data_IF_185528652642
#
_entry.id   IF_185528652642
#
_cell.length_a   1.000
_cell.length_b   1.000
_cell.length_c   1.000
_cell.angle_alpha   90.00
_cell.angle_beta   90.00
_cell.angle_gamma   90.00
#
_symmetry.space_group_name_H-M   'P 1'
#
loop_
_entity.id
_entity.type
_entity.pdbx_description
1 polymer ?
#
# COMPACT_ATOMS: atom_id res chain seq x y z
N UNK A 1 -15.95 18.69 12.17
CA UNK A 1 -15.55 19.36 10.96
C UNK A 1 -16.23 18.15 9.61
N UNK A 2 -15.77 16.82 10.07
CA UNK A 2 -16.27 15.83 8.86
C UNK A 2 -17.69 15.48 8.69
N UNK A 3 -18.12 15.47 9.55
CA UNK A 3 -20.02 15.47 9.93
C UNK A 3 -20.50 16.69 9.28
N UNK A 4 -19.86 17.84 9.49
CA UNK A 4 -20.74 19.06 8.66
C UNK A 4 -20.64 19.16 7.01
N UNK A 5 -19.47 18.33 6.37
CA UNK A 5 -19.21 18.14 5.43
C UNK A 5 -20.14 17.75 4.62
N UNK A 6 -20.23 16.39 5.57
CA UNK A 6 -20.77 15.03 4.55
C UNK A 6 -22.92 15.78 4.79
N UNK A 7 -22.83 16.23 5.98
CA UNK A 7 -24.46 16.89 6.08
C UNK A 7 -24.50 17.72 4.84
N UNK A 8 -23.26 18.43 4.52
CA UNK A 8 -23.62 19.99 3.41
C UNK A 8 -23.49 19.32 2.31
N UNK A 9 -23.09 17.89 2.03
CA UNK A 9 -22.94 17.08 1.00
C UNK A 9 -24.52 16.32 0.57
N UNK A 10 -25.22 15.76 1.21
CA UNK A 10 -26.22 14.99 1.65
C UNK A 10 -27.43 16.25 1.31
N UNK A 11 -27.07 17.32 1.78
CA UNK A 11 -28.35 18.63 1.53
C UNK A 11 -28.45 18.90 0.32
N UNK A 12 -26.93 18.93 -0.39
CA UNK A 12 -27.28 19.52 -1.76
C UNK A 12 -26.23 21.11 -1.56
N UNK A 13 -25.82 21.52 -0.39
CA UNK A 13 -25.38 22.61 0.22
C UNK A 13 -23.89 23.07 -0.17
N UNK A 14 -23.37 21.98 -0.42
CA UNK A 14 -21.67 21.96 -1.13
C UNK A 14 -22.09 21.43 -2.28
N UNK A 15 -21.83 22.34 -3.20
CA UNK A 15 -21.69 22.69 -4.43
C UNK A 15 -20.24 22.32 -5.24
N UNK A 16 -19.52 22.21 -4.75
CA UNK A 16 -17.85 22.10 -4.92
C UNK A 16 -17.62 21.06 -5.88
N UNK A 17 -18.29 20.01 -5.74
CA UNK A 17 -18.03 18.98 -6.82
C UNK A 17 -18.91 19.39 -8.11
N UNK A 18 -19.23 20.49 -8.25
CA UNK A 18 -19.94 20.42 -9.25
C UNK A 18 -19.18 21.00 -10.70
N UNK A 19 -17.87 21.17 -10.32
CA UNK A 19 -16.77 21.35 -11.26
C UNK A 19 -15.55 20.35 -11.51
N UNK A 20 -15.82 19.27 -10.81
CA UNK A 20 -14.94 18.26 -10.62
C UNK A 20 -14.90 17.44 -11.87
N UNK A 21 -14.63 16.70 -12.41
CA UNK A 21 -13.87 15.86 -13.59
C UNK A 21 -14.54 14.61 -13.51
N UNK A 22 -14.53 14.37 -12.41
CA UNK A 22 -14.97 12.85 -11.66
C UNK A 22 -15.46 12.80 -10.31
N UNK A 23 -16.06 11.76 -10.00
CA UNK A 23 -16.70 11.85 -8.85
C UNK A 23 -16.04 11.43 -7.27
N UNK A 24 -16.39 11.99 -6.10
CA UNK A 24 -15.53 11.33 -5.37
C UNK A 24 -16.10 10.33 -4.90
N UNK A 25 -15.29 9.26 -3.97
CA UNK A 25 -15.75 8.04 -2.86
C UNK A 25 -17.02 8.38 -2.51
N UNK A 26 -16.89 9.40 -1.71
CA UNK A 26 -18.65 9.78 -1.05
C UNK A 26 -19.24 9.83 -1.97
N UNK A 27 -19.75 10.38 -3.42
CA UNK A 27 -20.74 10.35 -4.06
C UNK A 27 -20.75 9.39 -4.40
N UNK A 28 -20.36 8.39 -5.47
CA UNK A 28 -19.88 7.22 -5.33
C UNK A 28 -20.88 5.95 -4.34
N UNK A 29 -20.13 6.36 -3.23
CA UNK A 29 -21.20 5.64 -2.09
C UNK A 29 -22.56 6.35 -2.03
N UNK A 30 -22.87 6.84 -1.83
CA UNK A 30 -24.31 8.24 -1.97
C UNK A 30 -25.31 7.44 -3.35
N UNK A 31 -24.66 7.38 -4.29
CA UNK A 31 -25.46 6.99 -5.24
C UNK A 31 -25.48 5.54 -5.67
N UNK A 32 -24.50 4.72 -4.71
CA UNK A 32 -24.69 3.36 -5.02
C UNK A 32 -26.01 2.74 -4.69
N UNK A 33 -26.09 1.51 -4.42
CA UNK A 33 -27.52 0.34 -4.29
C UNK A 33 -27.36 -0.14 -3.05
N UNK A 34 -26.57 0.58 -1.94
CA UNK A 34 -26.19 0.26 -0.37
C UNK A 34 -27.27 0.85 0.15
N UNK A 35 -27.41 -0.04 0.97
CA UNK A 35 -29.19 0.09 1.99
C UNK A 35 -28.50 1.69 2.75
N UNK A 36 -29.91 1.84 2.77
CA UNK A 36 -29.65 3.30 3.49
C UNK A 36 -29.06 3.10 4.98
N UNK A 37 -28.95 2.21 5.56
CA UNK A 37 -28.13 1.88 6.81
C UNK A 37 -26.70 3.18 6.78
N UNK A 38 -25.90 2.26 5.67
CA UNK A 38 -24.73 2.13 5.28
C UNK A 38 -24.39 3.58 5.26
N UNK A 39 -25.40 4.21 4.20
CA UNK A 39 -25.49 5.74 3.88
C UNK A 39 -26.24 6.80 4.85
N UNK A 40 -25.86 6.71 6.44
CA UNK A 40 -25.76 7.21 7.21
C UNK A 40 -24.87 8.31 7.70
N UNK A 41 -24.60 9.64 7.82
CA UNK A 41 -23.74 10.65 8.45
C UNK A 41 -22.73 10.06 9.17
N UNK A 42 -23.25 9.31 10.17
CA UNK A 42 -22.21 8.50 11.39
C UNK A 42 -21.28 7.87 10.44
N UNK A 43 -21.76 6.57 9.64
CA UNK A 43 -21.44 6.09 8.87
C UNK A 43 -20.33 5.97 7.94
N UNK A 44 -20.70 7.55 6.59
CA UNK A 44 -19.93 8.06 6.51
C UNK A 44 -18.79 8.62 6.58
N UNK A 45 -18.93 9.23 8.13
CA UNK A 45 -17.98 10.04 9.09
C UNK A 45 -16.62 8.83 8.94
N UNK A 46 -17.21 7.43 9.85
CA UNK A 46 -16.44 6.65 10.15
C UNK A 46 -15.32 6.69 9.16
N UNK A 47 -16.19 5.93 7.85
CA UNK A 47 -15.29 5.66 6.73
C UNK A 47 -14.40 6.53 5.92
N UNK A 48 -14.86 7.87 6.33
CA UNK A 48 -13.94 9.05 6.09
C UNK A 48 -12.77 9.35 6.58
N UNK A 49 -12.50 8.62 8.21
CA UNK A 49 -11.76 9.34 8.82
C UNK A 49 -10.90 7.88 8.59
N UNK A 50 -11.42 6.62 8.44
CA UNK A 50 -10.52 5.35 7.89
C UNK A 50 -9.77 5.58 7.29
N UNK A 51 -10.35 6.47 5.90
CA UNK A 51 -9.17 6.14 4.29
C UNK A 51 -8.81 7.40 4.63
N UNK A 52 -9.03 8.64 4.99
CA UNK A 52 -7.90 9.59 5.22
C UNK A 52 -6.74 9.40 5.70
N UNK A 53 -6.63 8.67 7.25
CA UNK A 53 -6.11 8.23 8.48
C UNK A 53 -4.98 6.76 7.81
N UNK A 54 -5.47 5.95 6.82
CA UNK A 54 -4.55 4.81 6.50
C UNK A 54 -3.75 5.75 5.12
N UNK A 55 -4.36 6.12 4.17
CA UNK A 55 -3.59 6.80 2.88
C UNK A 55 -3.08 8.03 3.39
N UNK A 56 -2.82 8.43 4.39
CA UNK A 56 -2.15 9.99 5.11
C UNK A 56 -0.76 9.59 5.93
N UNK A 57 -0.67 8.59 6.46
CA UNK A 57 0.26 8.00 7.39
C UNK A 57 1.52 7.36 7.49
N UNK A 58 0.53 6.03 6.62
CA UNK A 58 1.32 5.23 6.33
C UNK A 58 2.26 5.79 4.63
N UNK A 59 1.53 6.58 3.91
CA UNK A 59 2.26 7.23 2.58
C UNK A 59 3.76 7.78 2.85
N UNK A 60 2.69 9.07 4.09
CA UNK A 60 3.91 10.21 4.71
C UNK A 60 5.12 9.14 5.20
N UNK A 61 5.11 8.04 6.08
CA UNK A 61 6.02 7.22 6.51
C UNK A 61 6.52 6.66 5.36
N UNK A 62 6.07 6.20 4.82
CA UNK A 62 7.21 5.41 3.02
C UNK A 62 8.05 6.59 2.91
N UNK A 63 7.00 8.01 2.00
CA UNK A 63 8.08 8.89 1.93
C UNK A 63 9.19 9.25 2.58
N UNK A 64 9.13 9.56 3.78
CA UNK A 64 10.04 9.77 5.24
C UNK A 64 11.27 8.36 4.89
N UNK A 65 11.18 7.44 4.93
CA UNK A 65 12.12 6.00 4.98
C UNK A 65 12.62 6.58 3.63
N UNK A 66 11.92 6.29 2.42
CA UNK A 66 12.49 6.77 0.81
C UNK A 66 13.17 7.55 0.75
N UNK A 67 13.16 8.61 1.34
CA UNK A 67 14.01 10.12 1.32
C UNK A 67 15.16 10.41 1.70
N UNK A 68 15.09 9.31 3.21
CA UNK A 68 16.45 9.18 4.20
C UNK A 68 17.13 8.21 3.47
N UNK A 69 16.81 6.88 3.12
CA UNK A 69 17.84 5.89 2.29
C UNK A 69 18.25 6.73 0.70
N UNK A 70 17.11 7.42 0.33
CA UNK A 70 18.22 8.14 -1.29
C UNK A 70 19.26 9.25 -0.63
N UNK A 71 18.55 10.04 0.34
CA UNK A 71 20.00 11.01 0.70
C UNK A 71 21.52 10.46 1.21
N UNK A 72 20.84 9.51 2.04
CA UNK A 72 22.23 8.21 2.29
C UNK A 72 22.61 7.91 1.16
N UNK A 73 22.48 7.51 -0.11
CA UNK A 73 22.91 6.62 -0.99
C UNK A 73 22.56 7.41 -2.16
N UNK A 74 23.93 8.05 -2.67
CA UNK A 74 24.21 9.32 -3.52
C UNK A 74 24.15 8.42 -4.73
N UNK A 75 24.51 6.81 -5.03
CA UNK A 75 24.74 6.63 -6.35
C UNK A 75 22.92 6.35 -6.67
N UNK A 76 22.26 5.89 -5.62
CA UNK A 76 21.44 5.18 -5.59
C UNK A 76 19.84 6.94 -6.18
N UNK A 77 20.39 7.49 -5.46
CA UNK A 77 19.82 8.75 -5.87
C UNK A 77 19.73 9.47 -7.28
N UNK A 78 21.64 9.42 -7.09
CA UNK A 78 21.87 10.08 -9.08
C UNK A 78 20.93 9.24 -9.77
N UNK A 79 20.95 7.71 -9.69
CA UNK A 79 20.22 7.20 -11.04
C UNK A 79 18.75 7.09 -11.00
N UNK A 80 17.98 7.06 -10.33
CA UNK A 80 16.95 7.94 -9.91
C UNK A 80 16.37 9.00 -10.47
N UNK A 81 17.32 9.90 -10.34
CA UNK A 81 17.52 11.23 -10.69
C UNK A 81 17.48 11.23 -12.06
N UNK A 82 18.11 10.19 -12.99
CA UNK A 82 18.55 10.42 -14.11
C UNK A 82 17.37 9.61 -15.25
N UNK A 83 16.99 8.42 -14.37
CA UNK A 83 15.85 7.92 -14.73
C UNK A 83 14.57 8.63 -15.11
N UNK A 84 14.07 9.69 -13.60
CA UNK A 84 13.15 10.81 -13.56
C UNK A 84 13.18 12.04 -15.15
N UNK A 85 14.46 11.94 -14.93
CA UNK A 85 15.00 13.13 -15.85
C UNK A 85 14.09 12.77 -17.55
N UNK A 86 14.77 11.48 -17.77
CA UNK A 86 13.88 10.79 -18.97
C UNK A 86 13.20 11.03 -19.17
N UNK A 87 12.39 10.35 -18.29
CA UNK A 87 10.78 10.05 -18.17
C UNK A 87 10.09 11.65 -18.40
N UNK A 88 10.49 12.37 -17.35
CA UNK A 88 9.74 13.73 -17.51
C UNK A 88 10.42 14.90 -18.13
N UNK A 89 9.86 15.37 -19.65
CA UNK A 89 10.69 15.97 -20.42
C UNK A 89 10.56 17.60 -20.48
N UNK A 90 9.24 17.95 -19.57
CA UNK A 90 8.93 19.09 -19.27
C UNK A 90 8.46 18.99 -17.99
N UNK A 91 8.78 19.87 -16.57
CA UNK A 91 8.45 20.00 -15.87
C UNK A 91 7.32 20.78 -15.08
N UNK A 92 7.15 21.00 -16.55
CA UNK A 92 5.73 22.17 -16.47
C UNK A 92 4.40 21.60 -16.72
N UNK A 93 4.78 20.36 -16.98
CA UNK A 93 3.60 19.27 -18.42
C UNK A 93 3.32 18.02 -17.01
N UNK A 94 2.07 18.20 -16.07
CA UNK A 94 2.09 16.57 -15.74
C UNK A 94 2.70 15.18 -16.79
N UNK A 95 3.29 14.72 -16.15
CA UNK A 95 3.78 13.32 -17.09
C UNK A 95 2.70 12.44 -16.55
N UNK A 96 1.97 11.61 -17.25
CA UNK A 96 0.92 10.66 -17.45
C UNK A 96 1.44 9.61 -16.18
N UNK A 97 0.53 9.05 -15.37
CA UNK A 97 0.71 8.45 -14.43
C UNK A 97 1.84 6.77 -14.71
N UNK A 98 0.40 6.60 -15.56
CA UNK A 98 1.05 5.10 -16.55
C UNK A 98 2.27 5.08 -17.36
N UNK A 99 2.98 6.32 -17.38
CA UNK A 99 4.56 6.70 -17.68
C UNK A 99 5.33 6.57 -16.56
N UNK A 100 5.13 6.99 -15.73
CA UNK A 100 5.66 6.50 -14.14
C UNK A 100 5.62 5.41 -13.55
N UNK A 101 4.60 4.81 -14.04
CA UNK A 101 4.05 3.26 -13.44
C UNK A 101 5.58 2.52 -13.90
N UNK A 102 5.70 2.40 -15.29
CA UNK A 102 6.33 1.85 -16.41
C UNK A 102 8.08 1.54 -16.12
N UNK A 103 8.44 2.96 -14.80
CA UNK A 103 9.94 3.26 -14.57
C UNK A 103 10.53 2.16 -13.50
N UNK A 104 11.19 1.29 -14.26
CA UNK A 104 11.91 0.06 -13.28
C UNK A 104 12.39 0.68 -12.18
N UNK A 105 13.39 1.78 -12.04
CA UNK A 105 14.15 2.03 -10.79
C UNK A 105 13.36 2.79 -10.19
N UNK A 106 12.72 3.70 -10.42
CA UNK A 106 11.22 4.29 -9.48
C UNK A 106 10.60 2.87 -9.05
N UNK A 107 9.92 2.28 -9.17
CA UNK A 107 9.45 1.13 -8.82
C UNK A 107 9.80 0.57 -8.12
N UNK A 108 11.64 0.11 -8.65
CA UNK A 108 12.14 -0.81 -7.54
C UNK A 108 12.80 0.13 -5.88
N UNK A 109 12.74 1.41 -6.07
CA UNK A 109 13.08 2.45 -4.98
C UNK A 109 12.04 2.64 -4.18
N UNK A 110 10.47 2.25 -4.76
CA UNK A 110 9.19 2.37 -3.65
C UNK A 110 9.22 1.11 -2.82
N UNK A 111 9.25 0.37 -3.82
CA UNK A 111 9.31 -1.33 -2.79
C UNK A 111 10.44 -1.72 -2.18
N UNK A 112 11.48 -0.98 -2.24
CA UNK A 112 12.44 -1.20 -1.81
C UNK A 112 12.03 -0.61 0.08
N UNK A 113 11.66 0.61 -0.10
CA UNK A 113 11.38 1.56 0.65
C UNK A 113 10.00 0.80 1.63
N UNK A 114 9.22 0.40 0.93
CA UNK A 114 8.22 -0.40 1.30
C UNK A 114 8.46 -1.57 2.10
N UNK A 115 9.58 -2.36 1.86
CA UNK A 115 9.74 -3.42 2.50
C UNK A 115 10.43 -2.89 3.92
N UNK A 116 11.52 -1.97 3.97
CA UNK A 116 11.74 -1.35 5.22
C UNK A 116 11.19 -0.28 6.05
N UNK A 117 9.92 -0.01 5.64
CA UNK A 117 8.84 0.51 6.31
C UNK A 117 7.85 -0.51 7.07
N UNK A 118 8.30 -1.31 7.09
CA UNK A 118 7.47 -2.60 7.68
C UNK A 118 5.51 -2.57 7.87
N UNK A 119 5.16 -1.20 7.62
CA UNK A 119 3.53 -0.73 7.18
C UNK A 119 3.14 -1.04 8.89
N UNK A 120 2.18 -2.07 9.09
CA UNK A 120 1.56 -1.93 9.80
C UNK A 120 2.44 -2.88 10.99
N UNK A 121 3.44 -2.66 11.88
CA UNK A 121 4.09 -3.65 12.30
C UNK A 121 3.25 -5.00 13.51
N UNK A 122 2.21 -4.81 13.97
CA UNK A 122 1.39 -5.79 14.28
C UNK A 122 1.12 -6.84 13.53
N UNK A 123 0.84 -7.69 14.39
CA UNK A 123 0.30 -8.98 13.82
C UNK A 123 -1.20 -8.95 13.27
N UNK A 124 -1.64 -8.92 11.99
CA UNK A 124 -3.10 -8.81 11.48
C UNK A 124 -3.49 -10.01 11.60
N UNK A 125 -3.70 -10.39 12.31
CA UNK A 125 -4.21 -11.65 13.41
C UNK A 125 -5.61 -12.19 12.45
N UNK A 126 -6.30 -13.22 12.15
CA UNK A 126 -6.94 -14.22 11.71
C UNK A 126 -7.60 -14.73 12.74
N UNK A 127 -8.94 -14.80 12.79
CA UNK A 127 -9.62 -15.90 13.58
C UNK A 127 -10.50 -16.37 12.59
N UNK A 128 -10.49 -17.97 12.71
CA UNK A 128 -10.63 -18.91 11.87
C UNK A 128 -12.29 -19.61 12.92
N UNK A 129 -13.10 -19.54 12.11
CA UNK A 129 -14.15 -19.88 13.22
C UNK A 129 -14.94 -21.30 13.00
N UNK A 130 -13.80 -21.69 12.44
CA UNK A 130 -13.49 -23.29 11.77
C UNK A 130 -12.04 -23.91 11.67
N UNK A 131 -11.88 -25.14 12.58
CA UNK A 131 -10.34 -25.38 12.59
C UNK A 131 -9.77 -25.35 11.02
N UNK A 132 -8.64 -25.27 11.45
CA UNK A 132 -7.51 -25.03 10.02
C UNK A 132 -6.33 -26.16 9.92
N UNK A 133 -6.52 -26.69 8.62
CA UNK A 133 -5.58 -27.69 8.10
C UNK A 133 -4.42 -26.82 7.36
N UNK A 134 -3.07 -27.48 8.33
CA UNK A 134 -2.00 -27.06 7.01
C UNK A 134 -1.10 -28.04 7.46
N UNK A 135 -0.56 -27.90 6.40
CA UNK A 135 0.88 -28.92 5.81
C UNK A 135 1.93 -28.22 5.63
N UNK A 136 2.36 -28.92 6.65
CA UNK A 136 4.28 -28.13 6.35
C UNK A 136 4.88 -28.61 5.01
N UNK A 137 4.63 -27.57 4.00
CA UNK A 137 5.28 -27.84 3.29
C UNK A 137 7.17 -28.43 2.90
N UNK A 138 7.74 -28.44 3.96
CA UNK A 138 9.24 -28.47 4.21
C UNK A 138 9.15 -29.83 4.79
N UNK A 139 8.24 -30.55 6.19
CA UNK A 139 8.47 -31.58 7.40
C UNK A 139 7.33 -32.31 6.56
N UNK A 140 6.02 -32.24 5.58
CA UNK A 140 4.77 -32.93 5.37
C UNK A 140 4.08 -32.92 6.80
N UNK A 141 4.59 -32.75 7.32
CA UNK A 141 3.71 -32.85 8.96
C UNK A 141 2.30 -32.17 8.99
N UNK A 142 1.16 -32.22 9.25
CA UNK A 142 -0.27 -32.12 9.20
C UNK A 142 -0.18 -31.55 10.67
N UNK A 143 -0.99 -29.90 10.78
CA UNK A 143 -1.47 -29.53 11.68
C UNK A 143 -2.78 -29.02 11.92
N UNK A 144 -3.35 -29.29 12.46
CA UNK A 144 -4.95 -28.93 12.92
C UNK A 144 -4.48 -27.68 14.48
N UNK A 145 -5.03 -26.54 13.63
CA UNK A 145 -5.32 -25.23 14.39
C UNK A 145 -7.19 -25.17 14.80
N UNK A 146 -6.71 -25.22 16.27
CA UNK A 146 -8.06 -25.36 16.55
C UNK A 146 -8.96 -23.87 16.71
N UNK A 147 -10.42 -23.99 16.06
CA UNK A 147 -11.27 -22.77 15.86
C UNK A 147 -11.11 -21.46 17.05
N UNK A 148 -11.08 -20.93 16.36
CA UNK A 148 -11.12 -19.57 17.77
C UNK A 148 -9.45 -19.03 17.73
N UNK A 149 -8.40 -20.01 17.15
CA UNK A 149 -7.26 -19.53 17.45
C UNK A 149 -7.02 -18.08 16.56
N UNK A 150 -6.29 -17.47 17.29
CA UNK A 150 -5.38 -15.73 16.16
C UNK A 150 -4.29 -16.67 15.69
N UNK A 151 -4.28 -16.58 14.17
CA UNK A 151 -3.39 -16.72 13.86
C UNK A 151 -3.02 -15.62 12.41
N UNK A 152 -1.81 -15.60 12.56
CA UNK A 152 -0.81 -14.27 12.30
C UNK A 152 0.75 -14.17 11.67
N UNK A 153 1.15 -13.61 10.97
CA UNK A 153 2.28 -12.84 10.40
C UNK A 153 3.17 -11.82 11.21
N UNK A 154 4.57 -12.00 11.26
CA UNK A 154 5.30 -10.84 11.66
C UNK A 154 5.63 -9.84 10.00
N UNK A 155 5.37 -8.88 9.38
CA UNK A 155 5.91 -8.53 8.74
C UNK A 155 7.34 -8.32 8.52
N UNK A 156 7.86 -7.74 9.81
CA UNK A 156 9.50 -7.17 9.92
C UNK A 156 9.96 -8.75 9.64
N UNK A 157 9.52 -10.00 10.50
CA UNK A 157 9.96 -10.79 10.54
C UNK A 157 10.26 -11.34 9.03
N UNK A 158 9.16 -11.65 8.36
CA UNK A 158 9.34 -11.70 6.82
C UNK A 158 10.67 -10.98 5.90
N UNK A 159 10.55 -9.64 5.84
CA UNK A 159 11.10 -8.77 5.28
C UNK A 159 12.38 -8.75 5.57
N UNK A 160 12.61 -9.68 6.69
CA UNK A 160 13.84 -9.75 7.58
C UNK A 160 14.37 -11.07 7.37
N UNK A 161 13.56 -12.10 6.55
CA UNK A 161 14.07 -13.33 6.43
C UNK A 161 15.25 -13.35 5.59
N UNK A 162 16.66 -13.29 6.15
CA UNK A 162 17.82 -13.71 4.93
C UNK A 162 17.77 -14.89 4.12
N UNK A 163 17.27 -15.62 4.19
CA UNK A 163 16.95 -16.73 2.80
C UNK A 163 16.29 -15.86 1.80
N UNK A 164 15.15 -14.85 2.20
CA UNK A 164 14.45 -14.10 0.77
C UNK A 164 14.91 -13.26 0.41
N UNK A 165 15.32 -12.27 1.85
CA UNK A 165 16.27 -11.18 1.22
C UNK A 165 17.20 -11.13 1.77
N UNK A 166 18.53 -11.32 1.26
CA UNK A 166 19.68 -11.23 1.94
C UNK A 166 20.12 -9.76 1.68
N UNK A 167 21.36 -9.47 2.96
CA UNK A 167 21.30 -8.45 3.61
C UNK A 167 20.20 -7.61 3.63
N UNK A 168 19.44 -8.02 4.44
CA UNK A 168 18.08 -7.59 4.91
C UNK A 168 17.80 -6.19 5.47
N UNK A 169 18.71 -5.84 6.40
CA UNK A 169 18.99 -4.30 6.81
C UNK A 169 19.39 -3.35 5.89
N UNK A 170 20.07 -3.69 4.96
CA UNK A 170 20.23 -2.44 3.69
C UNK A 170 19.24 -2.21 3.08
N UNK A 171 19.47 -1.30 2.18
CA UNK A 171 18.15 -0.66 1.45
C UNK A 171 18.98 -0.75 0.31
N UNK A 172 18.41 -1.63 -0.59
CA UNK A 172 19.47 -2.52 -1.79
C UNK A 172 17.78 -1.91 -3.18
N UNK A 173 17.93 -0.81 -3.48
CA UNK A 173 17.00 -0.77 -4.99
C UNK A 173 16.94 -2.12 -5.79
N UNK A 174 18.49 -2.18 -6.30
CA UNK A 174 18.70 -3.19 -7.09
C UNK A 174 18.03 -4.53 -6.51
N UNK A 175 17.55 -5.25 -5.98
CA UNK A 175 17.01 -6.14 -5.82
C UNK A 175 16.02 -6.51 -6.29
N UNK A 176 15.05 -5.50 -6.26
CA UNK A 176 14.11 -5.45 -7.10
C UNK A 176 14.17 -5.56 -8.61
N UNK A 177 15.17 -5.60 -9.33
CA UNK A 177 15.85 -5.83 -10.61
C UNK A 177 16.19 -6.81 -11.19
N UNK A 178 16.12 -7.24 -12.70
CA UNK A 178 17.02 -8.48 -13.11
C UNK A 178 18.16 -7.92 -13.72
N UNK A 179 18.94 -8.83 -14.52
CA UNK A 179 19.90 -8.46 -14.95
C UNK A 179 20.50 -7.65 -15.59
N UNK A 180 19.14 -7.06 -16.92
CA UNK A 180 18.99 -6.37 -17.60
C UNK A 180 18.59 -4.99 -17.45
N UNK A 181 18.13 -4.71 -15.65
CA UNK A 181 17.37 -3.52 -15.07
C UNK A 181 16.19 -3.39 -15.12
N UNK A 182 15.26 -4.60 -15.51
CA UNK A 182 14.07 -4.40 -15.64
C UNK A 182 13.02 -5.19 -14.22
N UNK A 183 12.31 -4.64 -14.07
CA UNK A 183 11.35 -5.00 -12.83
C UNK A 183 11.06 -6.36 -12.54
N UNK A 184 11.71 -7.12 -11.71
CA UNK A 184 11.61 -8.45 -11.20
C UNK A 184 10.08 -8.96 -10.78
N UNK A 185 9.26 -9.44 -11.55
CA UNK A 185 7.81 -9.97 -11.55
C UNK A 185 7.74 -11.14 -10.84
N UNK A 186 7.38 -11.01 -9.36
CA UNK A 186 7.07 -12.37 -8.38
C UNK A 186 7.58 -12.39 -7.11
N UNK A 187 8.59 -11.80 -6.53
CA UNK A 187 8.90 -11.54 -5.37
C UNK A 187 8.30 -11.08 -3.92
N UNK A 188 7.18 -10.69 -4.30
CA UNK A 188 6.16 -10.11 -3.55
C UNK A 188 4.95 -10.73 -3.70
N UNK A 189 4.11 -11.00 -4.50
CA UNK A 189 3.13 -11.66 -5.02
C UNK A 189 2.22 -12.94 -4.33
N UNK A 190 3.24 -13.03 -3.06
CA UNK A 190 3.02 -14.48 -2.53
C UNK A 190 2.46 -14.15 -0.85
N UNK A 191 2.74 -13.08 -0.55
CA UNK A 191 2.84 -12.28 1.03
C UNK A 191 1.54 -11.62 1.25
N UNK A 192 1.16 -11.33 0.14
CA UNK A 192 -0.31 -10.18 -0.08
C UNK A 192 -1.91 -11.26 -0.06
N UNK A 193 -2.16 -12.04 0.53
CA UNK A 193 -3.01 -13.51 0.33
C UNK A 193 -4.49 -12.87 1.20
N UNK A 194 -4.55 -12.02 1.81
CA UNK A 194 -6.03 -11.87 2.44
C UNK A 194 -6.06 -10.65 3.16
N UNK A 195 -5.16 -9.68 3.21
CA UNK A 195 -4.66 -8.41 3.84
C UNK A 195 -4.25 -7.00 2.43
N UNK A 196 -5.04 -7.75 1.79
CA UNK A 196 -4.17 -6.40 0.71
C UNK A 196 -4.67 -5.09 0.92
N UNK A 197 -4.07 -3.94 1.10
CA UNK A 197 -4.39 -2.87 0.71
C UNK A 197 -4.97 -2.49 -0.10
N UNK A 198 -6.55 -2.21 -0.08
CA UNK A 198 -7.76 -1.90 -0.31
C UNK A 198 -7.70 -0.84 -1.54
#
# INVERSE_FOLDING_TARGET
>A
HIVKQITDIKTGANTSNQHLSHATIFHEILDSKLPEPEKTVRRLSDEAEVIVLAGTLTTAWTLDVCTFHLLRTPAALRKLKAELRAAIPDRNVPTPLVTLEQLPYLNAVIKESLRLTYGVAGRLARIAEEPLFFTDRWTGREWVVPSGTPVGMSIAQLHHDETVFPDSHAWIPERWLDANGELMLGHASGLVGALSCD
#
